data_IF_636139573329
#
_entry.id   IF_636139573329
#
_cell.length_a   1.000
_cell.length_b   1.000
_cell.length_c   1.000
_cell.angle_alpha   90.00
_cell.angle_beta   90.00
_cell.angle_gamma   90.00
#
_symmetry.space_group_name_H-M   'P 1'
#
loop_
_entity.id
_entity.type
_entity.pdbx_description
1 polymer ?
#
# COMPACT_ATOMS: atom_id res chain seq x y z
N UNK A 1 -15.83 3.88 -44.36
CA UNK A 1 -17.32 4.28 -43.92
C UNK A 1 -17.00 4.80 -42.38
N UNK A 2 -17.55 5.97 -41.84
CA UNK A 2 -17.61 6.28 -40.78
C UNK A 2 -19.30 5.79 -40.71
N UNK A 3 -19.11 4.70 -39.21
CA UNK A 3 -20.23 4.39 -38.46
C UNK A 3 -20.81 5.74 -37.76
N UNK A 4 -22.35 6.44 -38.47
CA UNK A 4 -22.83 7.17 -37.33
C UNK A 4 -22.69 5.98 -35.98
N UNK A 5 -21.99 7.27 -35.03
CA UNK A 5 -22.61 6.50 -33.69
C UNK A 5 -23.96 6.86 -33.02
N UNK A 6 -24.94 6.87 -33.79
CA UNK A 6 -25.95 6.40 -33.02
C UNK A 6 -27.17 5.82 -32.22
N UNK A 7 -26.58 6.17 -30.86
CA UNK A 7 -27.01 5.34 -29.61
C UNK A 7 -28.20 5.10 -29.54
N UNK A 8 -29.41 5.56 -30.39
CA UNK A 8 -30.52 5.43 -30.23
C UNK A 8 -31.11 5.85 -31.72
N UNK A 9 -32.23 5.34 -32.49
CA UNK A 9 -32.95 5.92 -33.31
C UNK A 9 -33.67 7.02 -33.18
N UNK A 10 -33.57 7.48 -31.80
CA UNK A 10 -34.71 8.65 -31.13
C UNK A 10 -33.66 9.90 -31.70
N UNK A 11 -32.65 9.75 -31.94
CA UNK A 11 -31.52 10.78 -32.23
C UNK A 11 -31.58 11.21 -33.52
N UNK A 12 -31.96 13.06 -33.96
CA UNK A 12 -31.66 12.87 -35.39
C UNK A 12 -30.57 13.38 -36.01
N UNK A 13 -29.58 13.65 -35.03
CA UNK A 13 -28.09 13.75 -35.60
C UNK A 13 -27.11 13.19 -34.72
N UNK A 14 -25.92 12.96 -35.38
CA UNK A 14 -24.86 12.29 -34.82
C UNK A 14 -23.94 13.32 -33.47
N UNK A 15 -23.52 13.07 -32.32
CA UNK A 15 -22.88 13.78 -31.39
C UNK A 15 -21.81 14.57 -32.01
N UNK A 16 -21.80 15.62 -31.67
CA UNK A 16 -20.50 16.80 -32.05
C UNK A 16 -19.08 16.18 -32.14
N UNK A 17 -18.13 15.72 -32.66
CA UNK A 17 -16.92 14.99 -31.94
C UNK A 17 -16.20 15.54 -30.88
N UNK A 18 -16.29 16.91 -30.66
CA UNK A 18 -15.37 17.33 -29.45
C UNK A 18 -16.44 16.68 -27.46
N UNK A 19 -18.09 16.56 -28.43
CA UNK A 19 -18.56 16.18 -26.95
C UNK A 19 -17.96 14.97 -26.71
N UNK A 20 -18.27 14.12 -28.26
CA UNK A 20 -17.38 12.61 -28.28
C UNK A 20 -16.33 12.01 -27.53
N UNK A 21 -15.59 12.83 -27.85
CA UNK A 21 -14.17 12.92 -27.09
C UNK A 21 -14.32 13.36 -25.45
N UNK A 22 -14.72 14.34 -25.30
CA UNK A 22 -14.94 14.39 -23.77
C UNK A 22 -15.92 13.42 -22.99
N UNK A 23 -16.68 12.50 -23.56
CA UNK A 23 -17.35 11.88 -23.06
C UNK A 23 -16.50 9.78 -23.10
N UNK A 24 -15.50 9.94 -23.92
CA UNK A 24 -15.20 8.75 -23.96
C UNK A 24 -14.21 8.50 -22.47
N UNK A 25 -14.12 7.07 -22.35
CA UNK A 25 -13.37 6.80 -21.42
C UNK A 25 -12.37 5.71 -21.74
N UNK A 26 -12.31 5.26 -22.88
CA UNK A 26 -11.65 4.35 -23.48
C UNK A 26 -9.88 4.03 -23.42
N UNK A 27 -9.58 5.90 -23.14
CA UNK A 27 -8.16 6.49 -22.92
C UNK A 27 -7.43 5.83 -21.80
N UNK A 28 -8.29 5.54 -21.14
CA UNK A 28 -8.30 4.88 -19.17
C UNK A 28 -9.11 3.72 -18.76
N UNK A 29 -9.78 3.13 -19.65
CA UNK A 29 -10.79 1.72 -19.13
C UNK A 29 -10.23 0.89 -20.13
N UNK A 30 -9.50 0.97 -20.67
CA UNK A 30 -9.08 -0.04 -21.77
C UNK A 30 -8.24 -1.02 -20.33
N UNK A 31 -8.36 -0.69 -18.98
CA UNK A 31 -7.40 -1.27 -18.30
C UNK A 31 -8.38 -2.37 -17.76
N UNK A 32 -9.38 -2.42 -17.90
CA UNK A 32 -10.16 -3.60 -17.36
C UNK A 32 -10.81 -4.65 -18.89
N UNK A 33 -10.16 -4.30 -19.77
CA UNK A 33 -10.27 -5.30 -20.81
C UNK A 33 -10.20 -7.00 -20.73
N UNK A 34 -9.52 -7.19 -19.60
CA UNK A 34 -9.20 -8.49 -19.20
C UNK A 34 -10.51 -9.21 -18.39
N UNK A 35 -10.66 -8.41 -17.72
CA UNK A 35 -11.88 -8.23 -16.94
C UNK A 35 -13.34 -8.47 -17.14
N UNK A 36 -13.53 -7.07 -18.45
CA UNK A 36 -14.54 -7.18 -18.93
C UNK A 36 -14.99 -8.65 -20.28
N UNK A 37 -14.10 -9.15 -20.41
CA UNK A 37 -13.98 -10.37 -21.33
C UNK A 37 -13.97 -11.26 -20.54
N UNK A 38 -13.55 -11.53 -19.07
CA UNK A 38 -14.06 -12.25 -18.30
C UNK A 38 -15.49 -12.35 -17.76
N UNK A 39 -16.09 -11.33 -17.17
CA UNK A 39 -17.44 -10.85 -16.84
C UNK A 39 -18.51 -10.87 -17.83
N UNK A 40 -18.23 -10.97 -19.48
CA UNK A 40 -18.71 -10.76 -20.62
C UNK A 40 -18.85 -12.58 -20.80
N UNK A 41 -17.73 -13.52 -20.82
CA UNK A 41 -17.54 -14.99 -20.61
C UNK A 41 -18.34 -15.59 -19.84
N UNK A 42 -18.32 -15.19 -18.42
CA UNK A 42 -19.43 -15.44 -17.47
C UNK A 42 -20.88 -15.51 -17.67
N UNK A 43 -21.40 -14.18 -18.38
CA UNK A 43 -22.68 -13.89 -18.83
C UNK A 43 -23.55 -14.60 -19.72
N UNK A 44 -22.41 -14.75 -20.71
CA UNK A 44 -22.80 -15.40 -21.98
C UNK A 44 -23.07 -17.46 -21.46
N UNK A 45 -22.39 -17.62 -20.26
CA UNK A 45 -22.61 -19.06 -20.33
C UNK A 45 -23.93 -18.58 -19.07
N UNK A 46 -23.92 -18.05 -18.19
CA UNK A 46 -25.41 -17.86 -17.42
C UNK A 46 -26.77 -17.51 -18.42
N UNK A 47 -26.47 -16.83 -19.35
CA UNK A 47 -27.40 -16.45 -20.26
C UNK A 47 -27.80 -18.12 -20.55
N UNK A 48 -27.00 -18.96 -21.11
CA UNK A 48 -27.35 -20.25 -21.91
C UNK A 48 -28.04 -21.33 -20.63
N UNK A 49 -27.12 -21.08 -19.24
CA UNK A 49 -27.61 -21.85 -18.09
C UNK A 49 -28.98 -21.74 -17.79
N UNK A 50 -29.84 -20.12 -17.86
CA UNK A 50 -31.31 -20.00 -18.18
C UNK A 50 -31.85 -20.53 -19.09
N UNK A 51 -31.44 -20.59 -20.63
CA UNK A 51 -32.28 -21.12 -21.46
C UNK A 51 -32.55 -19.81 -22.61
N UNK A 52 -32.08 -18.29 -22.07
CA UNK A 52 -32.36 -17.30 -22.64
C UNK A 52 -31.05 -17.17 -24.49
N UNK A 53 -30.37 -17.93 -23.93
CA UNK A 53 -29.46 -18.40 -25.54
C UNK A 53 -29.66 -19.90 -25.85
N UNK A 54 -28.95 -19.99 -26.68
CA UNK A 54 -28.34 -21.37 -26.89
C UNK A 54 -27.17 -21.91 -26.57
N UNK A 55 -27.09 -23.21 -26.05
CA UNK A 55 -26.00 -23.17 -25.85
C UNK A 55 -24.55 -23.36 -26.97
N UNK A 56 -24.84 -23.40 -28.15
CA UNK A 56 -24.31 -23.28 -29.06
C UNK A 56 -24.09 -21.89 -29.75
N UNK A 57 -24.79 -21.05 -29.02
CA UNK A 57 -24.71 -19.20 -29.11
C UNK A 57 -23.74 -19.19 -28.26
N UNK A 58 -23.85 -19.81 -26.96
CA UNK A 58 -22.67 -19.33 -25.42
C UNK A 58 -21.34 -19.65 -26.22
N UNK A 59 -21.60 -20.48 -26.86
CA UNK A 59 -19.93 -21.39 -27.19
C UNK A 59 -19.21 -20.34 -28.26
N UNK A 60 -20.13 -19.84 -29.25
CA UNK A 60 -19.52 -18.83 -30.20
C UNK A 60 -18.79 -17.38 -29.37
N UNK A 61 -20.00 -17.25 -28.54
CA UNK A 61 -19.75 -15.81 -27.51
C UNK A 61 -18.47 -16.24 -26.76
N UNK A 62 -18.31 -16.88 -26.05
CA UNK A 62 -17.03 -17.40 -25.21
C UNK A 62 -15.36 -18.05 -26.18
N UNK A 63 -15.70 -18.35 -27.36
CA UNK A 63 -14.60 -18.23 -28.12
C UNK A 63 -14.50 -16.86 -28.92
N UNK A 64 -15.42 -16.05 -29.34
CA UNK A 64 -15.01 -14.56 -29.85
C UNK A 64 -14.60 -13.79 -28.82
N UNK A 65 -14.83 -13.44 -27.62
CA UNK A 65 -14.44 -13.49 -26.55
C UNK A 65 -12.60 -13.21 -26.19
N UNK A 66 -12.46 -15.10 -25.94
CA UNK A 66 -11.12 -15.27 -26.52
C UNK A 66 -10.30 -15.00 -27.20
N UNK A 67 -11.09 -15.03 -28.28
CA UNK A 67 -10.02 -14.33 -29.23
C UNK A 67 -9.62 -13.17 -29.38
N UNK A 68 -10.77 -12.21 -29.07
CA UNK A 68 -10.34 -10.62 -28.85
C UNK A 68 -9.01 -10.40 -27.61
N UNK A 69 -9.43 -10.94 -26.52
CA UNK A 69 -7.81 -11.75 -25.50
C UNK A 69 -6.58 -11.68 -26.19
N UNK A 70 -6.49 -12.84 -26.71
CA UNK A 70 -5.84 -13.15 -27.66
C UNK A 70 -5.02 -11.92 -28.86
N UNK A 71 -5.86 -10.90 -29.47
CA UNK A 71 -6.00 -10.56 -30.06
C UNK A 71 -5.06 -9.25 -29.34
N UNK A 72 -6.05 -8.59 -27.86
CA UNK A 72 -5.28 -7.86 -27.18
C UNK A 72 -3.73 -8.14 -26.83
N UNK A 73 -3.65 -9.33 -25.81
CA UNK A 73 -2.54 -9.90 -26.04
C UNK A 73 -0.90 -9.57 -26.81
N UNK A 74 -1.62 -9.55 -28.15
CA UNK A 74 -0.69 -10.08 -28.96
C UNK A 74 -0.83 -8.33 -29.57
N UNK A 75 -1.09 -7.27 -28.83
CA UNK A 75 -1.05 -6.15 -29.94
C UNK A 75 -1.64 -5.55 -30.94
N UNK A 76 -3.07 -6.42 -31.05
CA UNK A 76 -3.47 -6.56 -32.79
C UNK A 76 -4.61 -5.78 -32.03
N UNK A 77 -5.56 -5.58 -30.66
CA UNK A 77 -6.74 -5.60 -30.83
C UNK A 77 -6.09 -4.13 -30.50
N UNK A 78 -6.54 -3.21 -30.64
CA UNK A 78 -6.80 -1.19 -30.13
C UNK A 78 -7.31 -0.38 -30.63
N UNK A 79 -8.25 -0.55 -29.46
CA UNK A 79 -9.40 0.35 -30.05
C UNK A 79 -9.17 1.82 -29.92
N UNK A 80 -9.73 2.48 -31.05
CA UNK A 80 -9.72 4.07 -31.07
C UNK A 80 -10.45 5.22 -30.33
N UNK A 81 -10.04 6.30 -30.17
CA UNK A 81 -10.89 7.21 -29.35
C UNK A 81 -12.49 6.96 -29.64
N UNK A 82 -12.29 6.67 -31.36
CA UNK A 82 -13.91 6.78 -32.07
C UNK A 82 -14.74 5.73 -30.78
N UNK A 83 -13.89 4.34 -30.32
CA UNK A 83 -14.75 3.76 -29.02
C UNK A 83 -15.24 4.95 -28.08
N UNK A 84 -16.12 4.80 -27.17
CA UNK A 84 -16.44 5.46 -26.15
C UNK A 84 -15.74 4.69 -24.98
N UNK A 85 -15.85 3.79 -24.55
CA UNK A 85 -15.53 2.84 -23.84
C UNK A 85 -15.09 1.54 -24.30
N UNK A 86 -14.44 0.64 -23.06
CA UNK A 86 -13.96 -0.97 -23.36
C UNK A 86 -15.26 -1.39 -23.95
N UNK A 87 -16.03 -1.69 -22.98
CA UNK A 87 -17.46 -2.67 -23.50
C UNK A 87 -17.90 -2.12 -25.28
N UNK A 88 -17.78 -1.16 -24.77
CA UNK A 88 -18.31 -0.84 -26.66
C UNK A 88 -17.34 -1.58 -27.85
N UNK A 89 -15.93 -1.14 -27.36
CA UNK A 89 -14.98 -1.87 -28.29
C UNK A 89 -15.27 -3.65 -27.95
N UNK A 90 -15.44 -4.27 -27.60
CA UNK A 90 -15.54 -5.46 -27.44
C UNK A 90 -16.46 -5.79 -27.66
N UNK A 91 -17.65 -5.39 -28.16
CA UNK A 91 -19.06 -6.13 -28.35
C UNK A 91 -19.38 -5.51 -29.99
N UNK A 92 -18.61 -4.21 -30.42
CA UNK A 92 -18.03 -4.24 -31.83
C UNK A 92 -17.17 -5.29 -32.19
N UNK A 93 -16.54 -5.67 -31.77
CA UNK A 93 -15.14 -6.47 -32.40
C UNK A 93 -15.77 -8.09 -32.53
N UNK A 94 -16.84 -8.27 -31.26
CA UNK A 94 -17.37 -9.37 -30.62
C UNK A 94 -18.68 -9.89 -32.36
N UNK A 95 -18.97 -8.75 -32.37
CA UNK A 95 -19.65 -8.43 -33.41
C UNK A 95 -19.58 -9.13 -34.98
N UNK A 96 -18.24 -8.43 -34.91
CA UNK A 96 -17.59 -8.82 -36.68
C UNK A 96 -16.92 -9.60 -36.52
N UNK A 97 -16.65 -10.49 -35.32
CA UNK A 97 -15.73 -12.10 -35.36
C UNK A 97 -17.25 -13.05 -35.61
N UNK A 98 -18.60 -12.90 -34.79
CA UNK A 98 -19.21 -14.13 -34.44
C UNK A 98 -20.49 -13.55 -35.04
N UNK A 99 -20.65 -12.50 -35.81
CA UNK A 99 -21.76 -12.11 -36.55
C UNK A 99 -23.07 -11.90 -35.55
N UNK A 100 -24.60 -11.77 -35.89
CA UNK A 100 -25.00 -11.53 -35.14
C UNK A 100 -25.85 -12.07 -33.75
N UNK A 101 -24.89 -12.94 -33.32
CA UNK A 101 -24.74 -13.75 -32.31
C UNK A 101 -24.23 -12.90 -31.16
N UNK A 102 -23.04 -12.09 -31.70
CA UNK A 102 -22.73 -11.04 -31.08
C UNK A 102 -23.42 -9.98 -30.10
N UNK A 103 -24.60 -9.57 -30.97
CA UNK A 103 -25.39 -8.59 -30.07
C UNK A 103 -26.30 -9.22 -29.10
N UNK A 104 -26.49 -10.75 -29.10
CA UNK A 104 -27.30 -11.21 -27.98
C UNK A 104 -26.44 -11.30 -26.19
N UNK A 105 -24.92 -10.54 -27.05
CA UNK A 105 -24.30 -10.57 -25.29
C UNK A 105 -24.94 -9.78 -24.30
N UNK A 106 -25.78 -8.77 -24.67
CA UNK A 106 -26.32 -7.46 -24.14
C UNK A 106 -27.43 -8.05 -23.52
N UNK A 107 -27.99 -8.72 -23.30
CA UNK A 107 -29.21 -9.57 -23.08
C UNK A 107 -29.44 -9.55 -21.88
N UNK A 108 -30.49 -8.51 -21.00
CA UNK A 108 -30.08 -8.59 -19.57
C UNK A 108 -29.22 -7.92 -18.63
N UNK A 109 -28.48 -7.71 -19.72
CA UNK A 109 -27.25 -6.02 -18.95
C UNK A 109 -27.30 -5.09 -19.62
N UNK A 110 -26.94 -4.22 -18.42
CA UNK A 110 -26.26 -2.96 -18.79
C UNK A 110 -24.87 -2.21 -18.26
N UNK A 111 -24.55 -1.47 -19.21
CA UNK A 111 -23.10 -1.00 -18.73
C UNK A 111 -23.00 -0.66 -17.39
N UNK A 112 -24.16 -0.90 -16.81
CA UNK A 112 -24.03 0.17 -15.15
C UNK A 112 -23.18 -0.87 -14.50
N UNK A 113 -23.54 -2.32 -14.49
CA UNK A 113 -23.78 -3.53 -13.63
C UNK A 113 -22.01 -4.43 -14.03
N UNK A 114 -22.14 -4.33 -15.63
CA UNK A 114 -20.67 -4.61 -16.07
C UNK A 114 -19.57 -3.59 -15.79
N UNK A 115 -19.46 -2.26 -15.86
CA UNK A 115 -18.27 -1.41 -15.48
C UNK A 115 -18.14 -1.57 -13.64
N UNK A 116 -18.89 -1.79 -12.93
CA UNK A 116 -19.28 -2.15 -11.89
C UNK A 116 -18.30 -3.65 -11.02
N UNK A 117 -18.96 -4.54 -11.90
CA UNK A 117 -18.46 -5.52 -11.49
C UNK A 117 -16.90 -5.95 -12.53
N UNK A 118 -16.47 -5.30 -13.28
CA UNK A 118 -15.28 -5.23 -13.90
C UNK A 118 -14.05 -4.40 -13.49
N UNK A 119 -14.66 -3.18 -11.98
CA UNK A 119 -13.87 -2.86 -11.30
C UNK A 119 -13.24 -3.61 -10.54
N UNK A 120 -14.11 -4.50 -9.56
CA UNK A 120 -14.53 -5.04 -8.47
C UNK A 120 -13.16 -5.93 -8.93
N UNK A 121 -13.53 -6.90 -10.25
CA UNK A 121 -12.84 -7.79 -10.49
C UNK A 121 -11.08 -7.23 -10.60
N UNK A 122 -10.94 -6.28 -11.40
CA UNK A 122 -9.81 -5.43 -11.45
C UNK A 122 -8.97 -5.40 -10.09
N UNK A 123 -10.27 -4.57 -9.26
CA UNK A 123 -9.58 -4.43 -7.96
C UNK A 123 -9.17 -5.45 -6.77
N UNK A 124 -9.92 -6.38 -6.88
CA UNK A 124 -9.81 -8.07 -6.06
C UNK A 124 -8.67 -8.34 -6.79
N UNK A 125 -7.80 -8.49 -7.77
CA UNK A 125 -6.77 -9.05 -8.49
C UNK A 125 -5.53 -8.45 -7.88
N UNK A 126 -5.73 -6.58 -8.30
CA UNK A 126 -4.64 -5.43 -7.75
C UNK A 126 -4.42 -5.77 -6.62
N UNK A 127 -5.53 -5.57 -5.05
CA UNK A 127 -5.72 -5.88 -4.06
C UNK A 127 -4.47 -7.44 -3.34
N UNK A 128 -4.46 -8.76 -4.36
CA UNK A 128 -4.10 -9.57 -4.38
C UNK A 128 -1.97 -9.07 -4.53
N UNK A 129 -2.13 -8.87 -5.67
CA UNK A 129 -0.98 -8.21 -5.89
C UNK A 129 -0.22 -7.21 -4.88
N UNK A 130 -0.64 -6.59 -4.24
CA UNK A 130 -0.10 -5.56 -3.67
C UNK A 130 0.38 -6.42 -2.37
N UNK A 131 -0.75 -7.11 -1.85
CA UNK A 131 -0.68 -8.18 -0.43
C UNK A 131 0.60 -8.97 -0.95
N UNK A 132 1.32 -9.08 -1.71
CA UNK A 132 2.29 -10.29 -2.29
C UNK A 132 3.36 -9.17 -2.08
N UNK A 133 3.45 -8.17 -2.53
CA UNK A 133 4.74 -7.14 -2.40
C UNK A 133 4.46 -6.70 -1.09
N UNK A 134 3.65 -6.78 -0.58
CA UNK A 134 3.93 -6.45 1.13
C UNK A 134 4.54 -7.14 1.48
N UNK A 135 4.08 -8.17 1.63
CA UNK A 135 5.02 -9.89 2.05
C UNK A 135 6.54 -9.72 1.47
N UNK A 136 6.78 -9.37 0.19
CA UNK A 136 8.16 -9.27 -0.22
C UNK A 136 8.68 -8.11 0.70
N UNK A 137 8.22 -6.86 1.05
CA UNK A 137 8.61 -5.73 1.86
C UNK A 137 8.89 -5.97 3.31
N UNK A 138 7.73 -6.85 3.88
CA UNK A 138 7.97 -7.52 5.32
C UNK A 138 9.50 -8.68 5.38
N UNK A 139 9.51 -9.46 4.32
CA UNK A 139 10.48 -10.32 4.27
C UNK A 139 11.78 -9.44 4.09
N UNK A 140 11.98 -8.46 3.73
CA UNK A 140 13.34 -7.92 3.00
C UNK A 140 13.67 -7.08 4.33
N UNK A 141 12.65 -6.31 5.15
CA UNK A 141 13.17 -5.71 6.23
C UNK A 141 13.12 -6.71 7.63
N UNK A 142 12.94 -8.17 7.77
CA UNK A 142 13.25 -9.25 8.65
C UNK A 142 14.30 -9.39 8.34
N UNK A 143 15.16 -9.42 6.93
CA UNK A 143 16.29 -10.07 6.65
C UNK A 143 17.10 -8.92 7.05
N UNK A 144 17.21 -8.11 7.05
CA UNK A 144 17.87 -7.41 8.21
C UNK A 144 17.81 -6.59 9.20
N UNK A 145 16.53 -7.01 9.74
CA UNK A 145 16.43 -6.92 11.23
C UNK A 145 17.34 -8.10 11.94
N UNK A 146 17.31 -9.51 11.44
CA UNK A 146 18.12 -10.67 11.77
C UNK A 146 19.48 -10.07 11.77
N UNK A 147 20.17 -9.28 10.95
CA UNK A 147 21.67 -9.16 10.86
C UNK A 147 22.03 -7.72 11.86
N UNK A 148 21.02 -7.64 12.37
CA UNK A 148 21.04 -6.09 13.00
C UNK A 148 20.67 -6.23 14.64
N UNK A 149 20.59 -7.35 15.22
CA UNK A 149 19.61 -7.70 16.65
C UNK A 149 20.33 -7.01 17.53
N UNK A 150 22.20 -6.96 17.37
CA UNK A 150 22.84 -6.25 18.10
C UNK A 150 23.24 -5.12 18.03
N UNK A 151 22.77 -4.20 16.31
CA UNK A 151 23.58 -3.29 16.39
C UNK A 151 22.48 -2.10 16.99
N UNK A 152 23.06 -0.67 17.71
CA UNK A 152 22.53 0.04 18.40
C UNK A 152 21.72 0.85 17.66
N UNK A 153 21.20 2.03 17.51
CA UNK A 153 21.11 3.02 16.91
C UNK A 153 20.61 4.17 17.88
N UNK A 154 21.26 5.18 18.00
CA UNK A 154 20.42 6.38 18.80
C UNK A 154 18.94 6.26 18.56
N UNK A 155 17.90 6.35 19.23
CA UNK A 155 16.18 6.18 19.29
C UNK A 155 16.13 7.82 19.73
N UNK A 156 14.96 8.42 18.17
CA UNK A 156 14.85 9.87 18.79
C UNK A 156 13.53 10.30 19.10
N UNK A 157 13.07 11.31 19.80
CA UNK A 157 12.01 11.84 20.12
C UNK A 157 11.74 13.68 19.67
N UNK A 158 11.19 13.99 19.26
CA UNK A 158 11.23 15.55 18.75
C UNK A 158 12.60 16.00 17.82
N UNK A 159 13.25 14.76 16.92
CA UNK A 159 14.19 14.80 16.84
C UNK A 159 15.61 14.91 17.45
N UNK A 160 15.55 14.94 18.87
CA UNK A 160 16.18 14.71 19.70
C UNK A 160 16.52 13.30 20.23
N UNK A 161 17.71 13.07 20.08
CA UNK A 161 18.43 11.80 21.01
C UNK A 161 17.77 11.24 22.18
N UNK A 162 17.12 10.36 22.54
CA UNK A 162 15.94 9.86 23.42
C UNK A 162 17.30 8.80 24.12
N UNK A 163 16.66 7.45 23.82
CA UNK A 163 16.85 6.54 24.43
C UNK A 163 18.05 5.61 22.98
N UNK A 164 18.86 4.75 23.33
CA UNK A 164 19.32 4.05 22.18
C UNK A 164 18.51 2.18 22.05
N UNK A 165 18.46 1.97 21.12
CA UNK A 165 17.87 0.86 21.07
C UNK A 165 18.50 0.26 19.65
N UNK A 166 17.97 -0.98 19.62
CA UNK A 166 18.68 -2.29 18.51
C UNK A 166 17.97 -1.29 17.10
N UNK A 167 18.94 -1.72 16.22
CA UNK A 167 18.10 -1.57 14.66
C UNK A 167 17.40 -2.32 13.97
N UNK A 168 17.35 -3.49 14.51
CA UNK A 168 16.13 -4.50 14.36
C UNK A 168 14.95 -4.45 14.84
N UNK A 169 14.84 -4.08 16.05
CA UNK A 169 13.69 -3.32 17.01
C UNK A 169 13.11 -2.00 16.07
N UNK A 170 13.87 -1.36 15.74
CA UNK A 170 13.51 -0.56 14.74
C UNK A 170 12.85 -0.98 13.67
N UNK A 171 13.28 -1.44 12.74
CA UNK A 171 13.11 -2.01 11.47
C UNK A 171 11.59 -2.99 11.93
N UNK A 172 11.33 -3.51 13.20
CA UNK A 172 10.53 -4.24 13.37
C UNK A 172 9.33 -3.27 13.58
N UNK A 173 9.64 -2.43 13.80
CA UNK A 173 8.18 -1.07 13.97
C UNK A 173 7.55 -0.99 12.96
N UNK A 174 8.33 -0.90 11.47
CA UNK A 174 7.91 -0.52 10.10
C UNK A 174 7.07 -2.47 9.89
N UNK A 175 7.32 -3.23 10.08
CA UNK A 175 7.47 -4.58 9.69
C UNK A 175 5.71 -4.55 10.68
N UNK A 176 5.36 -4.21 11.32
CA UNK A 176 3.98 -4.07 12.26
C UNK A 176 3.34 -3.37 11.69
N UNK A 177 3.58 -1.94 10.91
CA UNK A 177 2.79 -1.29 10.08
C UNK A 177 2.51 -1.85 8.81
N UNK A 178 3.31 -2.90 8.10
CA UNK A 178 3.27 -3.25 6.86
C UNK A 178 2.33 -4.84 7.11
N UNK A 179 2.10 -5.07 8.43
CA UNK A 179 0.84 -6.00 8.56
C UNK A 179 -0.10 -5.60 8.81
N UNK A 180 -0.40 -4.48 9.47
CA UNK A 180 -1.71 -4.11 9.72
C UNK A 180 -2.42 -3.79 8.25
N UNK A 181 -1.75 -3.11 7.44
CA UNK A 181 -1.36 -2.45 5.97
C UNK A 181 -2.15 -3.86 5.08
N UNK A 182 -1.33 -4.81 5.50
CA UNK A 182 -2.12 -6.94 4.73
C UNK A 182 -3.09 -6.72 5.53
N UNK A 183 -3.63 -7.15 6.44
CA UNK A 183 -4.61 -7.04 6.95
C UNK A 183 -5.84 -6.11 6.44
N UNK A 184 -5.31 -5.05 6.75
CA UNK A 184 -6.59 -3.70 5.79
C UNK A 184 -7.18 -4.01 4.75
N UNK A 185 -6.02 -5.12 3.64
CA UNK A 185 -6.45 -4.92 2.15
C UNK A 185 -7.07 -6.15 1.97
N UNK A 186 -6.81 -7.63 3.49
CA UNK A 186 -7.80 -8.50 3.26
C UNK A 186 -9.45 -8.11 4.11
N UNK A 187 -9.29 -6.84 4.47
CA UNK A 187 -10.51 -6.88 4.90
C UNK A 187 -11.43 -5.86 3.73
N UNK A 188 -10.99 -5.04 3.25
CA UNK A 188 -11.31 -4.24 2.12
C UNK A 188 -11.89 -5.24 0.98
N UNK A 189 -10.94 -6.43 0.60
CA UNK A 189 -11.19 -7.58 -0.07
C UNK A 189 -12.27 -8.15 0.12
N UNK A 190 -12.83 -8.30 0.89
CA UNK A 190 -14.25 -8.98 1.67
C UNK A 190 -15.49 -7.82 1.05
N UNK A 191 -15.31 -6.53 0.96
CA UNK A 191 -16.33 -6.00 0.81
C UNK A 191 -15.95 -5.33 -1.28
N UNK A 192 -15.23 -5.77 -1.56
CA UNK A 192 -14.53 -5.50 -2.98
C UNK A 192 -15.22 -6.88 -4.28
N UNK A 193 -15.75 -8.02 -2.75
CA UNK A 193 -15.72 -9.51 -3.46
C UNK A 193 -17.18 -9.90 -3.35
N UNK A 194 -18.27 -8.69 -3.53
CA UNK A 194 -19.62 -8.52 -3.82
C UNK A 194 -19.90 -8.37 -5.35
N UNK A 195 -20.64 -9.57 -5.87
CA UNK A 195 -20.81 -9.71 -7.90
C UNK A 195 -22.05 -8.31 -7.78
N UNK A 196 -22.20 -6.74 -8.54
CA UNK A 196 -23.18 -6.17 -9.03
C UNK A 196 -24.15 -6.99 -10.46
N UNK A 197 -23.42 -8.08 -10.83
CA UNK A 197 -23.91 -8.20 -12.02
C UNK A 197 -25.23 -8.87 -12.52
N UNK A 198 -25.93 -8.16 -13.29
CA UNK A 198 -27.34 -8.91 -13.39
C UNK A 198 -28.06 -7.79 -12.42
N UNK A 199 -27.51 -6.60 -11.75
CA UNK A 199 -28.51 -5.80 -12.01
C UNK A 199 -29.50 -4.70 -12.99
N UNK A 200 -28.24 -4.63 -13.60
CA UNK A 200 -28.91 -4.14 -15.28
C UNK A 200 -28.46 -2.85 -14.33
N UNK A 201 -29.14 -1.94 -15.20
CA UNK A 201 -29.13 -0.30 -14.97
C UNK A 201 -29.46 -0.09 -13.43
N UNK A 202 -30.58 -0.29 -12.62
CA UNK A 202 -30.81 0.14 -11.61
C UNK A 202 -31.97 -0.94 -10.92
N UNK A 203 -32.72 -1.21 -11.66
CA UNK A 203 -33.83 -1.83 -11.30
C UNK A 203 -34.03 -3.73 -11.90
N UNK A 204 -33.00 -4.36 -11.81
CA UNK A 204 -32.74 -5.59 -12.40
C UNK A 204 -33.17 -5.87 -13.96
N UNK A 205 -33.52 -7.04 -14.13
CA UNK A 205 -34.33 -7.69 -15.23
C UNK A 205 -35.73 -8.54 -15.62
N UNK A 206 -36.14 -8.26 -16.92
CA UNK A 206 -37.11 -9.26 -16.04
C UNK A 206 -36.85 -10.44 -17.24
N UNK A 207 -35.93 -10.65 -17.63
CA UNK A 207 -35.74 -11.92 -17.69
C UNK A 207 -34.89 -13.13 -16.89
N UNK A 208 -35.42 -14.35 -16.78
CA UNK A 208 -34.75 -15.10 -15.54
C UNK A 208 -33.14 -15.50 -15.07
N UNK A 209 -32.46 -14.46 -15.18
CA UNK A 209 -31.00 -14.37 -15.41
C UNK A 209 -30.81 -15.54 -13.77
N UNK A 210 -29.98 -15.99 -13.45
CA UNK A 210 -28.97 -16.36 -11.81
C UNK A 210 -27.83 -15.66 -12.28
N UNK A 211 -27.74 -14.69 -11.26
CA UNK A 211 -26.66 -13.95 -10.81
C UNK A 211 -25.96 -14.88 -9.69
N UNK A 212 -26.61 -15.71 -8.83
CA UNK A 212 -25.56 -16.59 -7.84
C UNK A 212 -24.58 -17.82 -8.78
N UNK A 213 -25.22 -17.96 -10.04
CA UNK A 213 -24.44 -18.70 -11.04
C UNK A 213 -22.97 -18.03 -11.85
N UNK A 214 -23.53 -16.96 -11.49
CA UNK A 214 -22.61 -15.80 -12.54
C UNK A 214 -21.55 -15.48 -11.68
N UNK A 215 -21.59 -15.13 -10.14
CA UNK A 215 -21.01 -14.74 -9.33
C UNK A 215 -20.20 -16.08 -8.90
N UNK A 216 -20.72 -17.08 -9.20
CA UNK A 216 -19.69 -18.89 -8.58
C UNK A 216 -18.55 -18.84 -9.89
N UNK A 217 -19.08 -18.51 -10.99
CA UNK A 217 -18.07 -18.29 -12.34
C UNK A 217 -17.01 -17.27 -11.79
N UNK A 218 -17.35 -16.30 -11.50
CA UNK A 218 -16.10 -15.10 -10.89
C UNK A 218 -15.37 -15.22 -10.08
N UNK A 219 -15.96 -16.44 -8.90
CA UNK A 219 -15.44 -16.33 -7.77
C UNK A 219 -15.36 -15.06 -6.75
N UNK A 220 -16.71 -14.75 -7.12
CA UNK A 220 -17.51 -13.77 -6.03
C UNK A 220 -18.47 -14.43 -4.92
N UNK A 221 -17.91 -13.78 -3.73
CA UNK A 221 -18.67 -14.47 -2.56
C UNK A 221 -19.78 -14.43 -2.38
N UNK A 222 -20.81 -13.37 -2.76
CA UNK A 222 -21.49 -12.97 -2.92
C UNK A 222 -22.02 -12.51 -3.70
N UNK A 223 -23.33 -12.01 -4.03
CA UNK A 223 -24.69 -10.67 -4.93
C UNK A 223 -25.15 -9.96 -4.00
N UNK A 224 -25.10 -8.38 -4.88
CA UNK A 224 -26.01 -7.36 -4.24
C UNK A 224 -27.33 -7.94 -3.58
N UNK A 225 -27.84 -7.51 -2.55
CA UNK A 225 -29.02 -7.50 -2.20
C UNK A 225 -30.12 -6.16 -2.54
N UNK A 226 -29.71 -5.78 -3.61
CA UNK A 226 -30.32 -4.65 -3.89
C UNK A 226 -29.46 -3.77 -5.19
N UNK A 227 -30.39 -3.99 -6.77
CA UNK A 227 -30.13 -3.39 -7.81
C UNK A 227 -29.45 -1.75 -8.05
N UNK A 228 -30.28 -1.42 -7.01
CA UNK A 228 -30.44 0.15 -7.40
C UNK A 228 -28.94 0.67 -6.77
N UNK A 229 -28.73 0.04 -5.24
CA UNK A 229 -27.27 -0.13 -4.52
C UNK A 229 -26.26 -0.66 -5.34
N UNK A 230 -26.53 -1.91 -5.79
CA UNK A 230 -24.97 -2.45 -6.68
C UNK A 230 -25.36 -1.70 -7.53
N UNK A 231 -25.36 -1.17 -8.57
CA UNK A 231 -24.83 0.16 -9.66
C UNK A 231 -24.02 1.19 -9.16
N UNK A 232 -24.76 1.64 -7.79
CA UNK A 232 -24.30 3.04 -7.57
C UNK A 232 -22.98 3.06 -6.47
N UNK A 233 -22.62 1.80 -5.31
CA UNK A 233 -21.61 1.54 -4.74
C UNK A 233 -20.49 1.97 -5.07
N UNK A 234 -19.56 2.76 -4.56
CA UNK A 234 -18.15 2.97 -4.65
C UNK A 234 -17.42 2.83 -3.47
N UNK A 235 -18.14 2.99 -2.13
CA UNK A 235 -18.10 2.59 -0.98
C UNK A 235 -16.40 1.55 -1.03
N UNK A 236 -16.37 0.32 -1.91
CA UNK A 236 -15.20 -0.63 -1.75
C UNK A 236 -13.95 0.14 -2.46
N UNK A 237 -14.45 1.48 -3.50
CA UNK A 237 -13.03 2.23 -3.72
C UNK A 237 -12.49 3.03 -2.89
N UNK A 238 -13.43 3.65 -2.02
CA UNK A 238 -13.02 4.67 -1.33
C UNK A 238 -12.29 3.66 -0.13
N UNK A 239 -12.39 2.65 0.43
CA UNK A 239 -11.99 2.06 1.29
C UNK A 239 -10.84 1.48 0.95
N UNK A 240 -10.83 0.75 -0.40
CA UNK A 240 -9.47 0.97 -1.25
C UNK A 240 -7.96 1.90 -1.15
N UNK A 241 -8.75 2.82 -1.89
CA UNK A 241 -8.13 4.46 -1.83
C UNK A 241 -7.85 4.60 0.24
N UNK A 242 -8.72 4.53 1.02
CA UNK A 242 -8.11 4.69 2.78
C UNK A 242 -6.86 3.70 3.37
N UNK A 243 -7.34 2.57 2.45
CA UNK A 243 -6.20 1.76 3.00
C UNK A 243 -4.78 1.76 2.00
N UNK A 244 -4.78 2.31 1.03
CA UNK A 244 -4.14 2.87 0.23
C UNK A 244 -3.06 3.84 0.43
N UNK A 245 -4.14 5.05 1.44
CA UNK A 245 -2.99 6.35 1.52
C UNK A 245 -1.95 5.76 3.07
N UNK A 246 -2.88 5.03 3.92
CA UNK A 246 -2.14 4.46 5.12
C UNK A 246 -0.98 4.15 4.48
N UNK A 247 -0.75 2.93 3.59
CA UNK A 247 0.35 2.23 3.40
C UNK A 247 1.38 3.42 2.53
N UNK A 248 0.92 4.34 2.08
CA UNK A 248 1.95 5.39 1.76
C UNK A 248 2.32 6.40 2.57
N UNK A 249 1.60 6.22 3.93
CA UNK A 249 2.03 7.29 4.96
C UNK A 249 2.98 6.10 5.70
N UNK A 250 3.06 5.08 5.92
CA UNK A 250 4.04 3.80 6.67
C UNK A 250 5.40 4.06 5.47
N UNK A 251 4.78 3.93 4.23
CA UNK A 251 6.10 4.04 3.59
C UNK A 251 6.87 5.78 3.14
N UNK A 252 6.23 6.87 3.18
CA UNK A 252 6.86 7.57 3.84
C UNK A 252 7.52 8.17 4.59
N UNK A 253 6.94 7.57 6.06
CA UNK A 253 7.56 7.62 6.83
C UNK A 253 8.76 7.16 7.36
N UNK A 254 9.01 5.74 6.79
CA UNK A 254 10.69 5.00 6.69
C UNK A 254 11.23 5.66 5.42
N UNK A 255 10.58 6.46 4.62
CA UNK A 255 11.19 7.25 3.23
C UNK A 255 12.25 8.13 4.05
N UNK A 256 11.66 8.86 4.98
CA UNK A 256 11.91 10.36 5.99
C UNK A 256 13.17 9.88 6.49
N UNK A 257 13.04 9.04 7.47
CA UNK A 257 14.00 8.15 8.41
C UNK A 257 15.46 7.93 7.51
N UNK A 258 15.10 7.07 5.87
CA UNK A 258 16.04 6.84 5.40
C UNK A 258 16.76 7.83 4.39
N UNK A 259 15.99 9.39 4.68
CA UNK A 259 16.87 10.90 3.79
C UNK A 259 17.48 10.97 4.99
N UNK A 260 16.77 11.28 6.12
CA UNK A 260 17.80 11.74 7.36
C UNK A 260 18.88 10.63 7.52
N UNK A 261 19.06 9.74 7.74
CA UNK A 261 20.13 8.89 7.75
C UNK A 261 20.92 9.11 6.63
N UNK A 262 20.65 9.13 5.48
CA UNK A 262 21.89 9.21 4.65
C UNK A 262 22.86 10.87 4.74
N UNK A 263 22.18 12.03 5.18
CA UNK A 263 22.89 13.04 5.30
C UNK A 263 23.82 13.23 5.66
N UNK A 264 24.91 13.99 5.15
CA UNK A 264 26.42 14.52 6.06
C UNK A 264 26.13 14.99 7.86
N UNK A 265 25.25 15.34 8.35
CA UNK A 265 24.83 15.16 9.50
C UNK A 265 24.65 14.11 10.48
N UNK A 266 23.80 12.77 9.73
CA UNK A 266 23.66 11.40 10.39
C UNK A 266 24.56 10.68 10.27
N UNK A 267 25.06 10.31 8.51
CA UNK A 267 25.61 9.11 8.13
C UNK A 267 25.41 7.37 8.60
N UNK A 268 23.87 7.68 9.23
CA UNK A 268 23.74 6.22 9.48
C UNK A 268 23.98 5.19 8.44
N UNK A 269 23.17 5.59 7.22
CA UNK A 269 23.51 4.79 6.28
C UNK A 269 24.51 5.48 4.88
N UNK A 270 24.51 4.57 4.09
CA UNK A 270 25.36 5.20 2.70
C UNK A 270 24.14 4.47 1.66
N UNK A 271 24.05 5.03 0.80
CA UNK A 271 23.00 4.69 -0.68
C UNK A 271 24.02 4.42 -1.41
N UNK A 272 23.88 2.74 -2.44
CA UNK A 272 24.39 2.66 -3.15
C UNK A 272 24.02 3.11 -4.41
N UNK A 273 25.14 3.34 -5.50
CA UNK A 273 24.74 3.93 -6.70
C UNK A 273 24.24 3.53 -7.78
N UNK A 274 23.36 2.51 -7.69
CA UNK A 274 22.08 1.52 -7.99
C UNK A 274 20.59 2.18 -7.89
N UNK A 275 21.12 3.09 -6.15
CA UNK A 275 19.63 3.30 -6.06
C UNK A 275 20.04 4.88 -5.41
N UNK A 276 20.96 5.93 -6.10
CA UNK A 276 21.10 7.16 -5.71
C UNK A 276 21.29 7.74 -7.40
N UNK A 277 20.88 9.54 -6.94
CA UNK A 277 21.58 10.13 -8.05
C UNK A 277 22.47 11.28 -8.15
N UNK A 278 23.53 11.79 -8.68
CA UNK A 278 24.11 12.71 -8.37
C UNK A 278 23.85 13.54 -9.05
N UNK A 279 25.03 14.82 -8.72
CA UNK A 279 24.48 16.13 -9.21
C UNK A 279 25.19 16.58 -10.32
N UNK A 280 24.70 17.48 -11.73
CA UNK A 280 24.96 18.26 -12.80
C UNK A 280 26.40 18.65 -12.46
N UNK A 281 26.28 19.60 -11.28
CA UNK A 281 27.12 20.57 -11.03
C UNK A 281 27.88 20.29 -9.65
N UNK A 282 27.89 19.43 -8.79
CA UNK A 282 28.45 19.28 -7.93
C UNK A 282 28.92 18.04 -7.69
N UNK A 283 29.84 17.18 -7.84
CA UNK A 283 30.58 15.71 -8.23
C UNK A 283 30.64 15.31 -6.73
N UNK A 284 30.59 15.25 -5.57
CA UNK A 284 30.81 14.71 -4.39
C UNK A 284 29.22 14.39 -3.84
N UNK A 285 28.43 14.86 -4.53
CA UNK A 285 26.69 14.67 -4.45
C UNK A 285 25.93 13.67 -4.40
N UNK A 286 25.13 13.02 -3.65
CA UNK A 286 24.61 12.02 -3.62
C UNK A 286 23.07 11.90 -3.05
N UNK A 287 21.82 11.91 -3.79
CA UNK A 287 20.62 12.14 -3.55
C UNK A 287 19.94 11.21 -3.29
N UNK A 288 18.98 11.19 -2.23
CA UNK A 288 18.22 9.87 -1.64
C UNK A 288 17.05 9.95 -2.89
N UNK A 289 17.09 10.18 -3.93
CA UNK A 289 15.80 10.26 -5.13
C UNK A 289 14.33 9.28 -4.76
N UNK A 290 15.16 8.06 -4.64
CA UNK A 290 13.95 7.42 -4.29
C UNK A 290 12.90 7.53 -2.88
N UNK A 291 13.65 7.79 -1.57
CA UNK A 291 12.75 7.81 -1.00
C UNK A 291 12.06 9.22 -0.89
N UNK A 292 12.66 10.13 -1.59
CA UNK A 292 12.21 11.65 -1.53
C UNK A 292 10.61 11.89 -2.57
N UNK A 293 11.05 10.37 -3.42
CA UNK A 293 9.67 10.33 -4.41
C UNK A 293 8.87 9.61 -4.07
N UNK A 294 8.68 8.63 -2.81
CA UNK A 294 7.90 7.86 -2.32
C UNK A 294 7.32 8.94 -1.43
N UNK A 295 7.73 9.58 -0.84
CA UNK A 295 7.52 11.33 0.07
C UNK A 295 6.39 11.66 -0.78
N UNK A 296 7.11 12.45 -1.72
CA UNK A 296 6.01 13.05 -2.53
C UNK A 296 4.91 12.14 -3.05
N UNK A 297 4.83 11.46 -3.62
CA UNK A 297 3.57 10.50 -3.79
C UNK A 297 3.13 10.31 -3.27
N UNK A 298 2.82 10.29 -1.83
CA UNK A 298 1.97 9.95 -1.14
C UNK A 298 0.92 11.24 -1.24
N UNK A 299 1.18 12.18 -1.55
CA UNK A 299 0.39 13.19 -1.58
C UNK A 299 -0.71 13.48 -2.46
N UNK A 300 0.08 12.23 -4.38
CA UNK A 300 -0.74 12.01 -4.93
C UNK A 300 -2.06 11.02 -4.73
N UNK A 301 -1.50 9.84 -3.89
CA UNK A 301 -2.50 9.16 -3.58
C UNK A 301 -4.00 9.59 -2.54
N UNK A 302 -3.56 10.44 -1.69
CA UNK A 302 -4.39 11.53 -0.58
C UNK A 302 -5.19 12.63 -2.01
N UNK A 303 -4.86 13.10 -2.63
CA UNK A 303 -5.30 13.79 -3.56
C UNK A 303 -6.69 12.61 -4.32
N UNK A 304 -6.41 11.35 -4.48
CA UNK A 304 -7.20 10.60 -5.08
C UNK A 304 -8.43 10.54 -4.49
N UNK A 305 -8.12 9.84 -3.12
CA UNK A 305 -9.04 9.50 -2.03
C UNK A 305 -10.21 10.43 -1.61
N UNK A 306 -9.64 11.98 -1.76
CA UNK A 306 -10.39 13.25 -1.82
C UNK A 306 -11.42 13.24 -3.19
N UNK A 307 -10.62 13.11 -4.00
CA UNK A 307 -11.41 13.62 -5.26
C UNK A 307 -12.67 12.20 -5.12
N UNK A 308 -12.42 10.99 -5.14
CA UNK A 308 -13.24 9.97 -4.94
C UNK A 308 -14.49 10.34 -4.10
N UNK A 309 -14.30 10.80 -2.68
CA UNK A 309 -14.97 11.55 -1.55
C UNK A 309 -16.07 12.29 -2.12
N UNK A 310 -15.64 13.59 -2.96
CA UNK A 310 -15.99 14.16 -3.30
C UNK A 310 -17.25 14.51 -4.53
N UNK A 311 -16.43 13.26 -5.41
CA UNK A 311 -17.32 12.69 -6.49
C UNK A 311 -18.93 12.18 -5.81
N UNK A 312 -18.66 10.98 -4.69
CA UNK A 312 -19.55 10.38 -4.48
C UNK A 312 -20.37 11.32 -3.59
N UNK A 313 -20.18 12.12 -2.78
CA UNK A 313 -20.49 13.03 -1.78
C UNK A 313 -22.34 13.57 -2.80
N UNK A 314 -23.09 13.48 -2.53
CA UNK A 314 -24.62 14.33 -2.92
C UNK A 314 -24.71 13.50 -4.57
N UNK A 315 -23.61 12.18 -5.00
CA UNK A 315 -24.93 11.92 -5.96
C UNK A 315 -26.32 11.09 -5.68
N UNK A 316 -26.98 11.42 -6.74
CA UNK A 316 -28.53 10.65 -6.24
C UNK A 316 -28.18 9.21 -6.65
N UNK A 317 -28.73 8.25 -6.22
CA UNK A 317 -28.68 6.81 -6.69
C UNK A 317 -28.76 6.17 -8.20
N UNK A 318 -28.33 5.11 -8.29
CA UNK A 318 -27.74 4.30 -9.18
C UNK A 318 -26.74 4.95 -10.39
N UNK A 319 -26.46 5.15 -11.61
CA UNK A 319 -25.31 5.72 -12.37
C UNK A 319 -25.84 7.02 -12.52
N UNK A 320 -24.66 7.72 -12.39
CA UNK A 320 -24.73 9.31 -13.38
C UNK A 320 -23.54 9.19 -13.96
N UNK A 321 -23.07 10.06 -14.88
CA UNK A 321 -21.67 9.94 -16.11
C UNK A 321 -20.43 10.49 -14.79
N UNK A 322 -20.89 11.07 -13.38
CA UNK A 322 -19.60 11.21 -12.88
C UNK A 322 -18.95 10.65 -12.18
N UNK A 323 -19.67 9.23 -12.10
CA UNK A 323 -19.10 7.87 -11.42
C UNK A 323 -18.04 7.13 -12.83
N UNK A 324 -17.98 7.80 -14.12
CA UNK A 324 -17.08 7.53 -15.16
C UNK A 324 -15.58 8.14 -14.53
N UNK A 325 -15.54 9.19 -13.49
CA UNK A 325 -14.07 9.97 -12.68
C UNK A 325 -13.32 8.82 -11.66
N UNK A 326 -14.61 7.90 -11.19
CA UNK A 326 -13.64 6.83 -10.26
C UNK A 326 -12.50 6.17 -10.98
N UNK A 327 -12.27 6.00 -11.71
CA UNK A 327 -11.11 5.04 -12.33
C UNK A 327 -10.39 5.08 -12.49
N UNK A 328 -9.88 6.90 -13.21
CA UNK A 328 -8.32 7.29 -13.29
C UNK A 328 -7.43 7.25 -11.89
N UNK A 329 -8.16 8.18 -10.95
CA UNK A 329 -7.71 8.41 -9.53
C UNK A 329 -7.63 7.12 -9.05
N UNK A 330 -8.52 5.31 -9.06
CA UNK A 330 -7.71 4.28 -8.86
C UNK A 330 -6.98 3.64 -9.21
N UNK A 331 -6.96 3.40 -10.52
CA UNK A 331 -5.74 3.05 -11.37
C UNK A 331 -3.99 3.44 -10.76
N UNK A 332 -4.47 4.88 -10.97
CA UNK A 332 -3.46 5.73 -10.84
C UNK A 332 -2.88 5.35 -9.36
N UNK A 333 -3.39 5.23 -8.33
CA UNK A 333 -3.02 5.14 -7.09
C UNK A 333 -2.61 3.62 -7.01
N UNK A 334 -3.24 2.35 -7.71
CA UNK A 334 -2.41 1.27 -7.50
C UNK A 334 -1.48 1.17 -7.96
N UNK A 335 -1.08 1.56 -9.28
CA UNK A 335 0.52 1.86 -9.79
C UNK A 335 0.79 2.09 -9.15
N UNK A 336 0.79 3.66 -8.47
CA UNK A 336 1.71 4.38 -7.65
C UNK A 336 2.08 3.54 -6.22
N UNK A 337 1.27 2.95 -5.42
CA UNK A 337 1.61 2.23 -4.28
C UNK A 337 2.37 0.80 -5.06
N UNK A 338 2.14 -0.14 -5.84
CA UNK A 338 3.05 -1.09 -6.61
C UNK A 338 3.99 -0.30 -6.80
N UNK A 339 4.46 0.20 -6.85
CA UNK A 339 5.63 1.35 -7.74
C UNK A 339 6.43 1.41 -6.49
N UNK A 340 5.85 2.21 -5.27
CA UNK A 340 6.54 2.70 -4.54
C UNK A 340 7.25 1.34 -3.32
N UNK A 341 6.27 0.37 -3.39
CA UNK A 341 7.09 -0.75 -2.74
C UNK A 341 7.72 -1.18 -3.45
N UNK A 342 7.82 -1.61 -4.90
CA UNK A 342 8.66 -2.39 -5.65
C UNK A 342 10.24 -1.65 -5.47
N UNK A 343 10.10 -0.04 -5.35
CA UNK A 343 11.22 0.77 -5.11
C UNK A 343 11.97 0.89 -3.98
N UNK A 344 11.26 0.74 -2.88
CA UNK A 344 11.71 0.67 -1.21
C UNK A 344 11.59 -0.43 -1.33
N UNK A 345 11.44 -1.57 -1.20
CA UNK A 345 11.94 -3.14 -1.30
C UNK A 345 13.34 -3.42 -2.20
N UNK A 346 13.84 -2.25 -3.39
CA UNK A 346 15.28 -2.99 -3.98
C UNK A 346 15.84 -1.60 -3.03
N UNK A 347 15.61 -0.85 -2.61
CA UNK A 347 15.98 -0.05 -1.70
C UNK A 347 16.82 -0.38 -0.62
N UNK A 348 15.74 -0.84 0.09
CA UNK A 348 16.67 -1.99 1.30
C UNK A 348 17.07 -3.46 1.27
N UNK A 349 16.84 -4.10 0.08
CA UNK A 349 17.58 -4.99 -0.23
C UNK A 349 18.77 -5.08 -0.90
N UNK A 350 18.91 -3.76 -1.46
CA UNK A 350 20.23 -3.97 -2.48
C UNK A 350 20.97 -2.71 -2.33
N UNK A 351 20.46 -1.35 -1.73
CA UNK A 351 20.60 -0.17 -2.27
C UNK A 351 21.10 0.65 -1.14
N UNK A 352 20.96 0.24 0.01
CA UNK A 352 20.91 0.43 1.69
C UNK A 352 22.02 0.02 2.26
N UNK A 353 23.26 0.29 2.72
CA UNK A 353 24.26 0.00 4.16
C UNK A 353 24.05 0.67 5.41
N UNK A 354 23.89 -0.09 6.41
CA UNK A 354 24.22 0.81 7.36
C UNK A 354 25.57 0.53 7.92
N UNK A 355 26.01 1.85 8.49
CA UNK A 355 27.20 2.52 8.98
C UNK A 355 27.24 1.86 10.31
N UNK A 356 27.30 0.43 10.85
CA UNK A 356 27.79 0.20 12.18
C UNK A 356 28.29 0.91 12.96
N UNK A 357 29.76 1.52 12.85
CA UNK A 357 30.76 1.72 13.51
C UNK A 357 29.72 3.03 13.57
N UNK A 358 29.79 3.71 12.88
CA UNK A 358 28.94 5.50 12.97
C UNK A 358 27.77 4.93 14.13
N UNK A 359 27.24 4.30 14.16
CA UNK A 359 25.95 4.00 14.83
C UNK A 359 26.65 4.02 16.12
N UNK A 360 27.20 2.81 16.42
CA UNK A 360 27.91 2.75 17.50
C UNK A 360 28.69 4.21 18.31
N UNK A 361 29.11 4.89 17.47
CA UNK A 361 29.47 5.96 18.16
C UNK A 361 28.46 7.07 18.25
N UNK A 362 27.32 7.36 17.33
CA UNK A 362 26.23 8.10 18.13
C UNK A 362 25.94 7.59 19.55
N UNK A 363 25.58 6.53 19.81
CA UNK A 363 25.01 5.79 20.72
C UNK A 363 25.89 6.27 22.21
N UNK A 364 27.23 6.55 22.27
CA UNK A 364 28.03 6.54 23.20
C UNK A 364 28.71 8.46 23.19
N UNK A 365 28.13 9.32 22.60
CA UNK A 365 28.75 10.74 23.13
C UNK A 365 27.65 11.48 23.15
N UNK A 366 26.72 11.02 23.77
CA UNK A 366 25.76 12.25 24.00
C UNK A 366 25.34 11.39 26.21
N UNK A 367 24.11 11.90 26.62
CA UNK A 367 23.41 11.43 27.83
C UNK A 367 22.08 10.61 28.07
N UNK A 368 21.84 10.19 26.52
CA UNK A 368 21.05 9.20 26.28
C UNK A 368 21.02 8.01 27.08
N UNK A 369 21.91 7.57 27.65
CA UNK A 369 21.82 6.68 29.13
C UNK A 369 21.57 7.25 30.43
N UNK A 370 21.09 8.76 31.03
CA UNK A 370 21.03 9.25 31.74
C UNK A 370 19.98 8.50 32.58
N UNK A 371 18.46 7.93 31.96
CA UNK A 371 17.21 7.62 32.70
C UNK A 371 18.17 5.99 33.17
N UNK A 372 19.20 5.40 32.55
CA UNK A 372 19.34 4.03 32.94
C UNK A 372 20.01 4.31 34.44
N UNK A 373 21.02 5.58 34.80
CA UNK A 373 21.52 6.02 36.27
C UNK A 373 20.07 6.12 36.89
N UNK A 374 19.42 6.39 36.85
CA UNK A 374 18.21 6.77 37.21
C UNK A 374 17.55 5.29 38.00
N UNK A 375 17.65 4.77 37.08
CA UNK A 375 17.42 3.34 37.44
C UNK A 375 17.73 2.22 38.13
N UNK A 376 19.04 2.85 38.00
CA UNK A 376 19.89 2.26 38.96
C UNK A 376 20.02 2.41 40.21
N UNK A 377 19.68 3.80 40.52
CA UNK A 377 19.60 4.54 42.02
C UNK A 377 18.38 3.53 42.39
N UNK A 378 17.15 3.44 41.34
CA UNK A 378 15.85 3.47 41.92
C UNK A 378 15.81 1.37 42.34
N UNK A 379 16.76 1.26 41.51
CA UNK A 379 17.17 -0.62 41.86
C UNK A 379 17.53 -0.34 43.17
N UNK A 380 18.41 0.50 43.76
CA UNK A 380 19.36 0.80 45.13
C UNK A 380 18.52 1.11 46.17
N UNK A 381 16.84 1.24 46.15
CA UNK A 381 16.05 1.94 47.33
C UNK A 381 15.80 3.20 46.92
N UNK A 382 16.38 4.03 46.79
CA UNK A 382 16.45 5.50 46.19
C UNK A 382 14.79 5.61 45.15
N UNK A 383 14.35 6.28 46.13
CA UNK A 383 12.68 6.67 45.38
C UNK A 383 12.94 7.31 43.84
N UNK A 384 12.77 7.23 43.15
CA UNK A 384 12.52 7.30 41.28
C UNK A 384 12.68 8.73 41.43
N UNK A 385 11.97 9.68 42.01
CA UNK A 385 11.56 11.57 41.81
C UNK A 385 12.78 11.32 42.18
N UNK A 386 13.39 11.11 43.48
CA UNK A 386 14.89 12.04 44.16
C UNK A 386 15.91 11.34 43.10
N UNK A 387 15.79 9.77 42.73
CA UNK A 387 17.13 9.61 41.51
C UNK A 387 17.01 10.68 40.33
N UNK A 388 16.05 11.19 39.76
CA UNK A 388 15.84 11.93 38.52
C UNK A 388 16.38 12.80 38.88
N UNK A 389 16.41 13.49 39.80
CA UNK A 389 16.31 15.17 39.98
C UNK A 389 17.71 15.01 40.44
N UNK A 390 18.63 13.78 41.01
CA UNK A 390 19.71 14.01 40.93
C UNK A 390 20.34 13.73 40.43
N UNK A 391 20.31 12.51 39.01
CA UNK A 391 20.51 12.56 37.63
C UNK A 391 20.62 14.03 36.94
N UNK A 392 19.71 14.91 36.75
CA UNK A 392 19.56 15.95 36.24
C UNK A 392 21.04 16.61 36.73
N UNK A 393 21.05 16.75 38.19
CA UNK A 393 22.11 17.64 38.55
C UNK A 393 23.57 17.20 38.40
N UNK A 394 23.62 15.20 38.05
CA UNK A 394 25.00 14.87 37.78
C UNK A 394 24.89 15.12 35.88
N UNK A 395 23.90 15.32 34.97
CA UNK A 395 23.98 15.60 33.67
C UNK A 395 24.58 16.78 33.73
N UNK A 396 24.22 18.14 34.35
CA UNK A 396 24.30 19.12 34.11
C UNK A 396 25.88 19.49 34.66
N UNK A 397 26.27 18.60 35.86
CA UNK A 397 27.61 18.69 36.11
C UNK A 397 28.79 18.15 35.34
N UNK A 398 28.61 17.08 34.69
CA UNK A 398 29.07 16.31 33.58
C UNK A 398 29.35 17.63 32.05
N UNK A 399 27.61 18.40 31.90
CA UNK A 399 27.98 18.92 30.72
C UNK A 399 28.90 20.40 30.79
N UNK A 400 29.26 20.75 32.09
CA UNK A 400 29.88 22.10 32.57
C UNK A 400 31.24 21.77 32.53
N UNK A 401 31.69 20.77 32.87
CA UNK A 401 32.92 19.70 32.84
C UNK A 401 33.19 18.92 31.83
N UNK A 402 32.51 19.42 30.69
CA UNK A 402 32.66 18.42 29.44
C UNK A 402 33.01 17.38 29.66
N UNK A 403 32.64 16.35 30.35
CA UNK A 403 32.50 15.16 30.59
C UNK A 403 31.01 14.33 30.04
N UNK A 404 31.51 13.17 29.35
CA UNK A 404 30.40 12.59 29.53
C UNK A 404 30.27 11.59 30.64
N UNK A 405 28.83 11.21 30.88
CA UNK A 405 28.81 10.25 32.01
C UNK A 405 29.37 9.08 32.38
N UNK A 406 30.09 8.34 31.42
CA UNK A 406 31.13 7.24 31.18
C UNK A 406 32.48 7.79 31.83
N UNK A 407 33.01 9.08 31.95
CA UNK A 407 34.00 9.46 31.87
C UNK A 407 34.03 9.90 33.25
N UNK A 408 33.50 9.99 34.11
CA UNK A 408 33.30 10.26 35.65
C UNK A 408 34.04 9.26 36.01
N UNK A 409 34.92 9.78 37.45
CA UNK A 409 35.38 8.64 38.01
C UNK A 409 34.39 8.33 39.21
N UNK A 410 34.67 6.77 39.90
CA UNK A 410 33.89 6.43 41.12
C UNK A 410 33.84 7.31 41.80
N UNK A 411 34.62 8.14 42.40
CA UNK A 411 34.49 9.18 43.34
C UNK A 411 33.48 10.47 43.30
N UNK A 412 33.82 10.64 41.73
CA UNK A 412 32.88 11.56 41.24
C UNK A 412 31.41 11.61 41.27
N UNK A 413 31.30 10.13 40.64
CA UNK A 413 30.02 9.30 41.07
C UNK A 413 29.37 9.52 42.95
N UNK A 414 30.06 8.89 43.57
CA UNK A 414 29.98 8.69 45.16
C UNK A 414 29.48 10.38 45.54
N UNK A 415 30.18 11.37 45.15
CA UNK A 415 30.12 12.64 45.77
C UNK A 415 28.64 12.67 45.30
N UNK A 416 27.91 12.59 44.51
CA UNK A 416 26.47 12.46 44.33
C UNK A 416 25.56 12.32 45.16
N UNK A 417 25.58 10.60 44.98
CA UNK A 417 25.16 9.86 45.82
C UNK A 417 25.91 8.61 46.30
N UNK A 418 26.08 7.70 47.70
CA UNK A 418 26.96 6.69 48.07
C UNK A 418 26.41 5.22 47.53
N UNK A 419 25.51 5.19 47.21
CA UNK A 419 24.58 4.08 46.67
C UNK A 419 25.41 3.96 45.02
N UNK A 420 26.26 4.84 44.32
CA UNK A 420 26.78 4.63 43.38
C UNK A 420 27.89 3.40 43.54
N UNK A 421 28.76 2.12 42.84
CA UNK A 421 29.23 1.55 42.61
C UNK A 421 30.21 1.28 41.38
N UNK A 422 31.13 0.64 41.81
CA UNK A 422 31.86 0.46 39.95
C UNK A 422 31.17 -0.28 39.20
N UNK A 423 30.10 -0.76 39.68
CA UNK A 423 29.08 -1.73 38.65
C UNK A 423 28.16 -0.49 37.54
N UNK A 424 28.08 0.71 38.29
CA UNK A 424 27.77 1.82 37.19
C UNK A 424 27.63 1.75 35.64
N UNK A 425 29.19 1.48 35.51
CA UNK A 425 29.86 1.62 34.53
C UNK A 425 29.13 0.65 33.10
N UNK A 426 29.18 -0.54 33.93
CA UNK A 426 28.11 -1.68 33.02
C UNK A 426 27.23 -1.06 32.66
N UNK A 427 26.43 -0.69 33.93
CA UNK A 427 24.79 -0.51 33.59
C UNK A 427 24.67 0.70 33.15
N UNK A 428 25.09 1.49 32.60
CA UNK A 428 25.01 2.30 32.02
C UNK A 428 25.64 2.87 30.23
N UNK A 429 26.54 1.29 30.03
CA UNK A 429 26.62 1.02 29.06
C UNK A 429 25.82 0.92 27.96
N UNK A 430 25.86 1.31 26.70
CA UNK A 430 24.59 1.60 25.69
C UNK A 430 24.45 0.28 25.18
N UNK A 431 24.93 -1.08 25.34
CA UNK A 431 25.17 -2.42 25.03
C UNK A 431 23.59 -2.77 26.54
N UNK A 432 24.25 -2.48 27.93
CA UNK A 432 23.36 -2.66 28.57
C UNK A 432 22.07 -2.48 28.81
N UNK A 433 22.40 -1.11 29.09
CA UNK A 433 21.03 -0.16 28.59
C UNK A 433 19.73 -0.99 27.78
N UNK A 434 20.33 -1.36 26.73
CA UNK A 434 19.39 -2.09 25.76
C UNK A 434 19.08 -2.99 25.80
N UNK A 435 19.77 -4.10 26.64
CA UNK A 435 19.92 -5.48 26.95
C UNK A 435 18.93 -5.91 28.09
N UNK A 436 18.61 -4.76 29.20
CA UNK A 436 17.89 -4.92 30.47
C UNK A 436 16.56 -4.31 29.74
N UNK A 437 16.06 -3.71 28.05
CA UNK A 437 14.82 -3.37 28.64
C UNK A 437 13.65 -4.59 27.92
N UNK A 438 13.85 -5.75 28.61
CA UNK A 438 13.16 -7.00 28.44
C UNK A 438 11.83 -7.06 28.80
N UNK A 439 10.80 -6.02 28.60
CA UNK A 439 9.39 -5.54 29.09
C UNK A 439 9.00 -6.07 27.06
N UNK A 440 8.03 -6.89 27.40
CA UNK A 440 7.29 -7.59 26.36
C UNK A 440 7.32 -6.65 25.30
N UNK A 441 7.37 -6.35 24.06
CA UNK A 441 7.79 -5.54 22.94
C UNK A 441 9.15 -4.59 23.16
N UNK A 442 9.55 -4.38 24.34
CA UNK A 442 10.78 -3.42 24.68
C UNK A 442 11.85 -3.72 23.79
N UNK A 443 12.72 -2.70 23.32
CA UNK A 443 14.47 -3.11 22.50
C UNK A 443 14.80 -4.54 23.01
N UNK A 444 15.19 -4.79 24.25
CA UNK A 444 16.02 -6.03 24.55
C UNK A 444 16.27 -6.77 23.62
N UNK A 445 17.65 -7.55 23.46
CA UNK A 445 18.08 -8.44 22.25
C UNK A 445 17.12 -9.47 22.65
N UNK A 446 16.94 -10.39 23.53
CA UNK A 446 16.00 -11.28 23.90
C UNK A 446 14.44 -10.93 23.46
N UNK A 447 13.95 -10.18 23.76
CA UNK A 447 12.88 -9.34 22.85
C UNK A 447 12.52 -9.21 21.46
N UNK A 448 13.79 -8.69 21.20
CA UNK A 448 13.91 -8.23 19.41
C UNK A 448 13.80 -9.73 18.86
N UNK A 449 14.62 -10.88 19.16
CA UNK A 449 15.25 -12.20 18.76
C UNK A 449 13.32 -13.02 19.13
N UNK A 450 12.52 -12.58 19.77
CA UNK A 450 11.20 -13.77 20.06
C UNK A 450 10.28 -13.05 19.28
N UNK A 451 10.47 -11.72 18.73
CA UNK A 451 9.43 -10.79 18.01
C UNK A 451 9.72 -11.15 16.66
N UNK A 452 11.11 -11.36 16.29
CA UNK A 452 11.54 -12.07 14.71
C UNK A 452 11.23 -13.19 14.54
N UNK A 453 11.25 -13.87 15.44
CA UNK A 453 10.89 -15.26 15.33
C UNK A 453 9.16 -15.62 15.07
N UNK A 454 8.31 -14.55 15.65
CA UNK A 454 6.73 -15.07 15.76
C UNK A 454 7.01 -13.94 13.91
N UNK A 455 7.19 -12.58 13.83
CA UNK A 455 7.54 -12.10 12.59
C UNK A 455 7.22 -13.09 10.96
N UNK A 456 8.41 -14.27 11.65
CA UNK A 456 8.35 -15.52 10.45
C UNK A 456 7.63 -15.74 10.28
N UNK A 457 7.15 -16.24 11.37
CA UNK A 457 6.01 -17.57 11.49
C UNK A 457 4.71 -16.79 10.67
N UNK A 458 4.86 -15.97 10.92
CA UNK A 458 3.35 -14.80 10.53
C UNK A 458 2.99 -14.65 9.16
N UNK A 459 4.59 -14.37 8.67
CA UNK A 459 4.19 -14.29 6.98
C UNK A 459 5.07 -15.76 6.61
N UNK A 460 4.98 -16.85 7.00
CA UNK A 460 5.01 -18.42 6.33
C UNK A 460 3.76 -19.23 6.30
N UNK A 461 3.01 -18.50 7.43
CA UNK A 461 1.57 -19.34 7.44
C UNK A 461 0.38 -18.81 6.56
N UNK A 462 0.99 -17.06 6.02
CA UNK A 462 -0.47 -16.84 5.00
C UNK A 462 0.08 -16.53 3.51
#
# INVERSE_FOLDING_TARGET
MTKEQNWSPRFESALHPAIARFNASIGFDIELIEYDLTGSQAHAKMLAHTGIISPEEAEQLVAGLEQIRQEYRQGRFHPGVDAEDVHFAVEGRLTEIVGDVGKKLHTARSRNDQVGTDTRLYLRDQIQQIKGQLREFQGVLLDIAEQHVETLIPGYTHLQRAQPVSLAHHLLAYFEMAQRDWERLGDVSRRVNISPLGCGALAGTTFPIDRHYTAKLLDFDDIYANSLDGVSDRDFAIEFLCAASLIMVHLSRLAEEIILWSTEEFRFVTLKDSCATGSSIMPQKKNPDVPELVRGKTGRVFGHLQAMLVIMKGLPLAYNKDLQEDKEGLFDSVNTIKASLEAMTILLREGLEFRTQRLAQAVTEDFSNATDVADYLAARGVPFREAYNLVGKVVKTSIAAGKLLKDLKLDEWQQFHPAFAADIYEAISPRQVVAARNSYGGTGFVQVSKALIAARAQIAIE
#
